data_IF_759479227341
#
_entry.id   IF_759479227341
#
_cell.length_a   1.000
_cell.length_b   1.000
_cell.length_c   1.000
_cell.angle_alpha   90.00
_cell.angle_beta   90.00
_cell.angle_gamma   90.00
#
_symmetry.space_group_name_H-M   'P 1'
#
loop_
_entity.id
_entity.type
_entity.pdbx_description
1 polymer ?
#
# COMPACT_ATOMS: atom_id res chain seq x y z
N UNK A 1 -9.85 22.66 -12.05
CA UNK A 1 -8.88 23.26 -12.15
C UNK A 1 -7.41 21.96 -12.00
N UNK A 2 -7.30 21.54 -13.09
CA UNK A 2 -6.38 20.31 -13.11
C UNK A 2 -5.19 20.02 -12.04
N UNK A 3 -5.74 18.97 -11.10
CA UNK A 3 -4.54 18.36 -10.52
C UNK A 3 -3.90 17.51 -11.52
N UNK A 4 -2.80 18.20 -12.00
CA UNK A 4 -1.68 17.65 -12.68
C UNK A 4 -0.95 16.86 -11.66
N UNK A 5 -1.17 14.95 -11.42
CA UNK A 5 -0.60 14.29 -11.04
C UNK A 5 0.82 13.83 -11.61
N UNK A 6 1.91 14.65 -10.74
CA UNK A 6 3.08 14.38 -11.14
C UNK A 6 4.00 13.45 -10.33
N UNK A 7 3.91 12.21 -10.71
CA UNK A 7 4.39 10.90 -10.06
C UNK A 7 6.34 11.60 -10.15
N UNK A 8 6.69 12.15 -11.02
CA UNK A 8 8.07 12.88 -10.53
C UNK A 8 8.20 13.82 -9.77
N UNK A 9 7.43 14.56 -8.74
CA UNK A 9 7.84 14.82 -7.79
C UNK A 9 8.26 14.30 -6.31
N UNK A 10 7.91 13.30 -6.65
CA UNK A 10 8.22 11.94 -5.29
C UNK A 10 9.88 11.83 -5.11
N UNK A 11 10.33 11.57 -6.25
CA UNK A 11 11.27 10.95 -6.12
C UNK A 11 12.27 11.34 -5.42
N UNK A 12 13.02 12.30 -4.73
CA UNK A 12 13.39 13.29 -4.25
C UNK A 12 13.72 12.88 -3.14
N UNK A 13 12.50 12.12 -2.37
CA UNK A 13 12.55 12.35 -0.80
C UNK A 13 12.40 10.64 -0.76
N UNK A 14 12.91 10.65 0.54
CA UNK A 14 12.76 9.25 0.95
C UNK A 14 11.56 8.06 1.04
N UNK A 15 10.95 6.85 1.39
CA UNK A 15 10.49 5.93 0.85
C UNK A 15 9.35 6.38 2.23
N UNK A 16 9.36 6.92 3.33
CA UNK A 16 8.23 7.45 4.06
C UNK A 16 7.48 8.83 3.84
N UNK A 17 8.50 9.79 2.96
CA UNK A 17 8.05 11.01 2.72
C UNK A 17 7.06 10.62 1.72
N UNK A 18 7.52 10.01 0.72
CA UNK A 18 6.89 9.40 -0.37
C UNK A 18 5.70 8.47 0.05
N UNK A 19 5.18 8.15 0.60
CA UNK A 19 3.79 6.92 0.97
C UNK A 19 3.07 8.36 1.64
N UNK A 20 3.79 8.81 2.60
CA UNK A 20 2.87 10.05 3.37
C UNK A 20 2.02 11.06 2.30
N UNK A 21 2.72 11.50 1.25
CA UNK A 21 2.53 12.50 0.11
C UNK A 21 1.61 11.67 -0.44
N UNK A 22 1.77 10.09 -0.89
CA UNK A 22 0.98 9.18 -1.89
C UNK A 22 -0.62 9.66 -0.68
N UNK A 23 -0.50 9.38 0.39
CA UNK A 23 -1.56 9.05 1.45
C UNK A 23 -2.59 10.33 1.43
N UNK A 24 -1.69 12.00 2.04
CA UNK A 24 -2.29 12.70 1.73
C UNK A 24 -3.32 12.67 0.57
N UNK A 25 -2.46 12.98 -0.70
CA UNK A 25 -3.33 12.58 -2.19
C UNK A 25 -4.37 11.74 -2.13
N UNK A 26 -4.52 10.16 -2.08
CA UNK A 26 -5.62 9.74 -1.79
C UNK A 26 -6.47 9.96 -1.14
N UNK A 27 -6.52 10.46 0.50
CA UNK A 27 -7.07 11.05 1.19
C UNK A 27 -7.98 12.81 1.01
N UNK A 28 -7.48 13.52 0.08
CA UNK A 28 -7.78 14.06 -0.92
C UNK A 28 -8.77 14.20 -1.57
N UNK A 29 -9.30 12.56 -2.21
CA UNK A 29 -10.04 12.44 -3.08
C UNK A 29 -11.69 11.74 -2.34
N UNK A 30 -11.74 11.37 -0.78
CA UNK A 30 -11.88 11.33 0.35
C UNK A 30 -12.48 12.36 1.11
N UNK A 31 -12.59 13.15 1.38
CA UNK A 31 -12.51 14.55 2.41
C UNK A 31 -13.25 14.15 3.48
N UNK A 32 -14.05 12.94 3.15
CA UNK A 32 -14.74 12.51 4.54
C UNK A 32 -14.12 11.62 5.36
N UNK A 33 -13.46 10.82 5.00
CA UNK A 33 -12.58 10.05 5.79
C UNK A 33 -11.39 10.55 6.59
N UNK A 34 -11.24 10.60 7.80
CA UNK A 34 -10.00 11.23 8.50
C UNK A 34 -9.49 9.64 8.94
N UNK A 35 -8.35 9.75 8.05
CA UNK A 35 -7.85 8.23 8.68
C UNK A 35 -6.17 8.72 9.12
N UNK A 36 -5.95 7.78 10.37
CA UNK A 36 -4.83 8.45 10.94
C UNK A 36 -3.62 7.02 10.07
N UNK A 37 -2.77 7.70 9.59
CA UNK A 37 -1.59 6.60 9.36
C UNK A 37 -0.21 6.64 10.42
N UNK A 38 0.22 4.98 10.50
CA UNK A 38 1.58 4.79 10.59
C UNK A 38 2.37 4.06 10.11
N UNK A 39 3.61 4.63 9.59
CA UNK A 39 4.34 3.82 8.52
C UNK A 39 5.53 3.05 9.68
N UNK A 40 6.04 2.44 9.60
CA UNK A 40 7.25 1.85 9.91
C UNK A 40 8.12 0.97 8.75
N UNK A 41 9.18 1.42 8.64
CA UNK A 41 9.75 0.86 7.30
C UNK A 41 11.28 0.43 7.92
N UNK A 42 11.54 -0.94 8.16
CA UNK A 42 13.24 -1.40 8.59
C UNK A 42 14.44 -0.29 7.92
N UNK A 43 15.66 -0.55 8.63
CA UNK A 43 17.01 0.15 7.84
C UNK A 43 17.42 -0.44 6.42
N UNK A 44 16.90 -1.74 6.40
CA UNK A 44 16.84 -3.03 5.19
C UNK A 44 16.52 -2.47 4.15
N UNK A 45 15.08 -1.88 3.89
CA UNK A 45 13.93 -1.87 3.20
C UNK A 45 14.14 -0.08 2.51
N UNK A 46 14.57 0.62 4.00
CA UNK A 46 15.02 1.85 3.45
C UNK A 46 15.76 2.17 2.30
N UNK A 47 17.15 1.69 2.71
CA UNK A 47 18.30 1.39 1.60
C UNK A 47 17.87 0.69 0.27
N UNK A 48 17.36 -0.06 0.54
CA UNK A 48 16.83 -0.83 -1.13
C UNK A 48 15.95 0.01 -1.80
N UNK A 49 14.88 1.10 -1.14
CA UNK A 49 14.08 1.65 -1.98
C UNK A 49 14.42 3.62 -1.87
N UNK A 50 15.87 3.38 -1.89
CA UNK A 50 16.80 4.73 -2.54
C UNK A 50 16.71 4.21 -3.87
N UNK A 51 16.88 3.31 -4.68
CA UNK A 51 16.42 2.78 -5.88
C UNK A 51 15.20 3.34 -6.56
N UNK A 52 14.95 4.45 -7.30
CA UNK A 52 13.76 5.02 -8.21
C UNK A 52 13.27 3.86 -8.80
N UNK A 53 13.24 2.33 -9.21
CA UNK A 53 12.48 1.21 -9.64
C UNK A 53 11.91 1.16 -8.40
N UNK A 54 12.54 0.63 -7.67
CA UNK A 54 12.22 0.19 -6.23
C UNK A 54 11.41 1.09 -5.27
N UNK A 55 11.23 1.88 -5.76
CA UNK A 55 10.15 2.82 -4.67
C UNK A 55 8.67 3.16 -5.36
N UNK A 56 8.81 3.12 -7.06
CA UNK A 56 8.11 3.22 -7.94
C UNK A 56 7.03 2.24 -7.69
N UNK A 57 7.60 1.07 -7.35
CA UNK A 57 7.05 -0.77 -7.54
C UNK A 57 6.49 -0.45 -6.17
N UNK A 58 7.13 -0.03 -5.09
CA UNK A 58 6.21 0.14 -3.76
C UNK A 58 5.19 0.94 -3.98
N UNK A 59 5.33 2.57 -4.18
CA UNK A 59 4.27 3.12 -4.31
C UNK A 59 3.01 2.95 -5.16
N UNK A 60 3.39 1.86 -6.29
CA UNK A 60 2.72 1.49 -7.32
C UNK A 60 1.48 0.48 -6.38
N UNK A 61 2.42 -0.48 -5.64
CA UNK A 61 1.48 -1.35 -5.25
C UNK A 61 0.84 -1.00 -3.80
N UNK A 62 1.84 0.54 -2.81
CA UNK A 62 1.12 1.24 -1.78
C UNK A 62 -0.23 1.76 -1.73
N UNK A 63 -0.22 2.73 -3.36
CA UNK A 63 -1.60 3.30 -3.77
C UNK A 63 -2.78 2.29 -3.73
N UNK A 64 -2.32 1.17 -4.67
CA UNK A 64 -3.68 0.48 -4.26
C UNK A 64 -3.98 -0.55 -3.32
N UNK A 65 -3.26 -0.87 -2.54
CA UNK A 65 -3.82 -0.84 -0.81
C UNK A 65 -4.04 -0.30 -0.81
N UNK A 66 -4.07 1.01 -0.29
CA UNK A 66 -4.30 1.82 0.66
C UNK A 66 -5.82 2.69 0.14
N UNK A 67 -6.00 2.94 -1.47
CA UNK A 67 -6.93 3.41 -2.30
C UNK A 67 -8.07 2.40 -1.85
N UNK A 68 -8.32 0.95 -1.74
CA UNK A 68 -8.76 -0.04 -1.29
C UNK A 68 -9.34 -0.39 -0.20
N UNK A 69 -8.91 0.34 1.19
CA UNK A 69 -9.33 0.81 2.26
C UNK A 69 -10.05 2.10 2.24
N UNK A 70 -9.36 3.05 1.62
CA UNK A 70 -10.71 4.03 1.35
C UNK A 70 -11.80 4.34 0.86
N UNK A 71 -11.95 3.18 -0.50
CA UNK A 71 -13.11 2.87 -0.85
C UNK A 71 -14.14 2.03 -0.41
N UNK A 72 -13.17 0.95 0.73
CA UNK A 72 -14.35 -0.38 0.71
C UNK A 72 -14.23 0.01 2.15
N UNK A 73 -13.64 0.59 3.05
CA UNK A 73 -13.77 0.07 4.81
C UNK A 73 -14.13 1.94 5.23
N UNK A 74 -14.74 1.68 6.76
CA UNK A 74 -14.93 2.93 7.01
C UNK A 74 -13.13 3.28 8.33
N UNK A 75 -11.98 2.83 7.96
CA UNK A 75 -10.84 3.36 8.21
C UNK A 75 -10.90 4.15 9.17
N UNK A 76 -10.40 4.40 10.56
CA UNK A 76 -9.84 5.41 10.96
C UNK A 76 -8.25 5.49 11.44
N UNK A 77 -8.01 4.11 11.21
CA UNK A 77 -6.39 3.74 11.59
C UNK A 77 -5.95 2.91 10.44
N UNK A 78 -4.65 3.06 9.84
CA UNK A 78 -3.68 2.25 9.08
C UNK A 78 -2.73 2.07 9.78
N UNK A 79 -2.07 1.13 9.93
CA UNK A 79 -0.88 0.50 10.00
C UNK A 79 0.34 -0.05 9.11
N UNK A 80 0.86 0.52 8.20
CA UNK A 80 1.55 0.42 6.93
C UNK A 80 3.13 0.04 7.43
N UNK A 81 3.50 -1.20 7.27
CA UNK A 81 4.95 -1.82 7.51
C UNK A 81 5.93 -2.44 6.25
N UNK A 82 6.99 -1.99 5.88
CA UNK A 82 8.01 -2.31 4.92
C UNK A 82 8.95 -3.17 5.97
N UNK A 83 9.36 -4.02 5.56
CA UNK A 83 10.39 -5.09 5.91
C UNK A 83 11.12 -5.73 4.90
N UNK A 84 12.37 -5.54 4.50
CA UNK A 84 13.28 -6.57 3.78
C UNK A 84 13.92 -7.34 4.71
N UNK A 85 13.73 -8.69 4.79
CA UNK A 85 14.22 -9.70 5.26
C UNK A 85 15.72 -10.22 4.82
N UNK A 86 16.52 -10.93 5.55
CA UNK A 86 18.00 -11.13 5.48
C UNK A 86 17.79 -12.31 4.24
N UNK A 87 17.13 -13.04 3.48
CA UNK A 87 16.64 -13.91 2.18
C UNK A 87 16.36 -12.85 1.04
N UNK A 88 16.04 -11.32 1.43
CA UNK A 88 15.97 -10.20 0.30
C UNK A 88 14.37 -10.38 -0.31
N UNK A 89 13.73 -11.22 1.18
CA UNK A 89 12.07 -10.98 0.42
C UNK A 89 11.70 -9.45 0.90
N UNK A 90 10.99 -8.66 0.59
CA UNK A 90 10.45 -7.30 0.36
C UNK A 90 9.00 -7.30 0.82
N UNK A 91 8.93 -7.25 2.34
CA UNK A 91 7.47 -7.91 3.05
C UNK A 91 6.46 -6.46 3.03
N UNK A 92 5.78 -6.43 2.78
CA UNK A 92 4.82 -4.87 2.85
C UNK A 92 3.59 -5.03 3.15
N UNK A 93 3.17 -4.74 4.53
CA UNK A 93 2.10 -5.32 5.43
C UNK A 93 1.18 -4.04 5.74
N UNK A 94 -0.12 -3.99 4.94
CA UNK A 94 -0.93 -3.08 5.32
C UNK A 94 -2.35 -3.32 6.44
N UNK A 95 -2.68 -2.84 7.59
CA UNK A 95 -3.89 -3.34 8.38
C UNK A 95 -4.50 -1.93 8.34
N UNK A 96 -5.25 -2.37 8.46
CA UNK A 96 -6.53 -0.80 8.86
C UNK A 96 -7.71 -1.73 9.80
N UNK A 97 -8.16 -0.67 10.51
CA UNK A 97 -9.76 -0.59 11.10
C UNK A 97 -10.80 -0.67 10.07
N UNK A 98 -11.96 -0.40 10.91
CA UNK A 98 -13.28 -0.52 10.47
C UNK A 98 -13.61 -0.80 8.66
N UNK A 99 -13.51 -2.19 8.40
CA UNK A 99 -13.40 -3.29 7.79
C UNK A 99 -14.78 -4.24 8.30
N UNK A 100 -15.78 -4.71 7.21
CA UNK A 100 -16.46 -5.57 7.60
C UNK A 100 -16.32 -6.78 6.53
N UNK A 101 -16.79 -7.65 6.73
CA UNK A 101 -16.86 -8.92 5.97
C UNK A 101 -17.41 -8.90 4.17
N UNK A 102 -17.93 -7.81 4.27
CA UNK A 102 -18.53 -7.17 2.79
C UNK A 102 -17.58 -6.60 2.65
N UNK A 103 -17.16 -5.75 3.07
CA UNK A 103 -15.99 -5.21 2.80
C UNK A 103 -14.65 -5.72 2.04
N UNK A 104 -14.63 -6.67 2.51
CA UNK A 104 -13.20 -7.56 2.63
C UNK A 104 -13.61 -8.39 1.20
N UNK A 105 -14.98 -9.04 0.77
CA UNK A 105 -15.31 -9.54 -0.33
C UNK A 105 -15.34 -8.48 -1.21
N UNK A 106 -15.84 -7.41 -1.22
CA UNK A 106 -15.79 -6.24 -2.28
C UNK A 106 -14.47 -6.36 -2.76
N UNK A 107 -13.53 -5.87 -2.10
CA UNK A 107 -11.96 -5.71 -2.51
C UNK A 107 -11.43 -7.03 -2.96
N UNK A 108 -11.76 -8.20 -2.27
CA UNK A 108 -11.59 -9.83 -3.33
C UNK A 108 -12.21 -9.57 -4.76
N UNK A 109 -12.97 -9.13 -4.41
CA UNK A 109 -13.93 -9.55 -5.86
C UNK A 109 -13.62 -8.43 -7.25
N UNK A 110 -12.70 -7.71 -6.57
CA UNK A 110 -12.28 -6.02 -7.62
C UNK A 110 -11.79 -6.75 -8.16
N UNK A 111 -12.37 -6.65 -9.76
CA UNK A 111 -12.01 -6.80 -11.28
C UNK A 111 -10.60 -6.33 -11.70
N UNK A 112 -10.66 -5.00 -11.58
CA UNK A 112 -9.45 -4.10 -11.71
C UNK A 112 -8.30 -3.84 -10.57
N UNK A 113 -8.80 -3.45 -9.47
CA UNK A 113 -7.73 -2.60 -8.60
C UNK A 113 -6.69 -4.25 -7.92
N UNK A 114 -7.97 -5.31 -7.09
CA UNK A 114 -6.85 -6.29 -6.88
C UNK A 114 -5.90 -7.02 -8.03
N UNK A 115 -7.13 -7.04 -9.19
CA UNK A 115 -6.60 -7.63 -10.60
C UNK A 115 -4.86 -7.22 -10.85
N UNK A 116 -4.41 -5.91 -10.82
CA UNK A 116 -3.32 -5.01 -11.21
C UNK A 116 -2.46 -5.48 -9.91
N UNK A 117 -3.12 -5.33 -8.74
CA UNK A 117 -1.96 -5.76 -7.69
C UNK A 117 -1.73 -7.31 -7.90
N UNK A 118 -2.49 -8.25 -7.90
CA UNK A 118 -1.99 -9.91 -8.39
C UNK A 118 -0.86 -9.78 -9.55
N UNK A 119 -1.01 -8.92 -10.69
CA UNK A 119 -0.66 -9.22 -11.89
C UNK A 119 0.94 -8.76 -11.42
N UNK A 120 1.32 -7.41 -10.55
CA UNK A 120 2.30 -7.13 -10.13
C UNK A 120 3.22 -7.65 -9.29
N UNK A 121 2.22 -8.45 -8.49
CA UNK A 121 2.89 -9.31 -7.50
C UNK A 121 3.32 -10.51 -8.00
N UNK A 122 2.40 -11.54 -8.91
CA UNK A 122 2.98 -12.30 -9.81
C UNK A 122 4.13 -11.62 -10.88
N UNK A 123 3.92 -11.36 -11.60
CA UNK A 123 5.24 -10.52 -12.14
C UNK A 123 6.38 -10.61 -11.46
N UNK A 124 6.80 -10.35 -10.18
CA UNK A 124 7.88 -10.05 -9.09
C UNK A 124 7.58 -11.43 -8.38
N UNK A 125 7.40 -12.65 -8.65
CA UNK A 125 7.48 -13.67 -8.19
C UNK A 125 6.68 -14.13 -6.81
N UNK A 126 5.89 -12.96 -6.63
CA UNK A 126 5.63 -12.52 -5.14
C UNK A 126 4.03 -13.17 -4.88
N UNK A 127 3.91 -12.75 -3.75
CA UNK A 127 2.69 -13.52 -3.24
C UNK A 127 1.59 -12.01 -2.27
N UNK A 128 0.37 -12.53 -2.86
CA UNK A 128 -0.36 -11.27 -2.17
C UNK A 128 -1.42 -12.62 -1.30
N UNK A 129 -1.60 -11.76 0.02
CA UNK A 129 -2.55 -12.29 0.56
C UNK A 129 -3.56 -10.93 1.64
N UNK A 130 -4.54 -11.53 1.45
CA UNK A 130 -5.48 -10.64 2.03
C UNK A 130 -6.48 -11.67 3.14
N UNK A 131 -6.19 -10.34 4.68
CA UNK A 131 -7.10 -11.52 5.33
C UNK A 131 -8.00 -10.59 6.16
N UNK A 132 -9.34 -11.08 6.85
CA UNK A 132 -9.93 -10.18 7.49
C UNK A 132 -10.47 -11.07 8.65
N UNK A 133 -10.45 -10.42 9.79
CA UNK A 133 -10.77 -10.91 11.43
C UNK A 133 -11.25 -9.47 12.14
N UNK A 134 -12.26 -9.34 12.78
CA UNK A 134 -13.10 -8.67 13.49
C UNK A 134 -12.98 -7.17 13.64
N UNK A 135 -13.31 -7.02 12.21
CA UNK A 135 -13.48 -5.17 11.35
C UNK A 135 -11.91 -5.31 11.44
N UNK A 136 -11.22 -5.35 11.60
CA UNK A 136 -9.53 -5.64 11.30
C UNK A 136 -9.53 -6.36 9.49
N UNK A 137 -9.09 -5.41 8.49
CA UNK A 137 -8.56 -5.84 7.31
C UNK A 137 -6.76 -5.98 7.16
N UNK A 138 -6.39 -7.34 6.83
CA UNK A 138 -5.21 -6.99 7.33
C UNK A 138 -4.74 -7.17 4.98
N UNK A 139 -3.58 -6.44 4.53
CA UNK A 139 -2.85 -7.01 3.26
C UNK A 139 -1.66 -7.63 3.49
N UNK A 140 -1.12 -8.50 3.63
CA UNK A 140 0.56 -8.78 2.97
C UNK A 140 1.14 -8.76 1.56
N UNK A 141 1.66 -8.15 0.79
CA UNK A 141 2.33 -8.59 -0.09
C UNK A 141 3.93 -8.74 0.09
N UNK A 142 4.32 -10.04 -0.72
CA UNK A 142 5.65 -10.41 -0.48
C UNK A 142 6.23 -10.65 -1.41
N UNK A 143 7.44 -10.12 -2.16
CA UNK A 143 8.24 -9.56 -3.32
C UNK A 143 9.68 -10.70 -3.21
N UNK A 144 10.44 -11.59 -3.47
CA UNK A 144 11.44 -11.52 -3.88
C UNK A 144 12.19 -10.81 -4.54
N UNK A 145 13.49 -9.92 -4.48
CA UNK A 145 13.89 -8.97 -5.14
C UNK A 145 15.80 -9.15 -4.78
N UNK A 146 16.04 -8.73 -5.84
CA UNK A 146 17.46 -8.81 -6.34
C UNK A 146 18.11 -8.03 -5.86
#
# INVERSE_FOLDING_TARGET
MMNFYSANIFLEYGAYINLENMLNSIQAIYPNKKVQLKIDINEKAEKYLKNKVHLEMLLQISKELINNIFKHSNATYIKYEIKLDENMVLIINCKSDGASAIDYENIFKSKGGVLLLRVLVEANNGKLTYNYSNGILWSSVELEVD
#
